data_IF_667854297068
#
_entry.id   IF_667854297068
#
_cell.length_a   1.000
_cell.length_b   1.000
_cell.length_c   1.000
_cell.angle_alpha   90.00
_cell.angle_beta   90.00
_cell.angle_gamma   90.00
#
_symmetry.space_group_name_H-M   'P 1'
#
loop_
_entity.id
_entity.type
_entity.pdbx_description
1 polymer ?
#
# COMPACT_ATOMS: atom_id res chain seq x y z
N UNK A 1 -25.06 -9.30 23.92
CA UNK A 1 -24.31 -9.99 22.40
C UNK A 1 -22.99 -8.91 22.58
N UNK A 2 -21.96 -9.83 22.16
CA UNK A 2 -20.44 -9.24 21.59
C UNK A 2 -20.58 -9.01 20.60
N UNK A 3 -19.70 -7.83 19.81
CA UNK A 3 -19.39 -7.26 18.70
C UNK A 3 -18.21 -7.57 18.71
N UNK A 4 -17.97 -8.26 17.21
CA UNK A 4 -16.79 -8.70 16.90
C UNK A 4 -15.81 -7.56 16.49
N UNK A 5 -14.51 -7.00 17.21
CA UNK A 5 -14.03 -5.67 16.10
C UNK A 5 -13.97 -5.73 15.11
N UNK A 6 -13.78 -4.83 14.40
CA UNK A 6 -13.43 -4.96 12.41
C UNK A 6 -12.26 -5.85 12.31
N UNK A 7 -12.23 -6.38 11.03
CA UNK A 7 -11.22 -7.78 10.81
C UNK A 7 -10.18 -6.45 10.60
N UNK A 8 -8.86 -6.47 11.01
CA UNK A 8 -7.61 -6.03 10.69
C UNK A 8 -7.48 -6.69 9.46
N UNK A 9 -7.58 -5.70 8.41
CA UNK A 9 -7.02 -6.40 6.70
C UNK A 9 -5.54 -6.73 6.66
N UNK A 10 -4.72 -6.39 7.79
CA UNK A 10 -3.31 -5.76 7.84
C UNK A 10 -3.09 -7.87 8.30
N UNK A 11 -3.36 -8.59 9.26
CA UNK A 11 -3.17 -9.54 9.66
C UNK A 11 -3.51 -10.51 9.10
N UNK A 12 -2.75 -11.27 8.52
CA UNK A 12 -2.76 -12.72 7.69
C UNK A 12 -1.21 -13.30 8.62
N UNK A 13 -1.76 -14.92 8.11
CA UNK A 13 -0.91 -15.74 8.70
C UNK A 13 0.24 -15.58 7.81
N UNK A 14 1.89 -15.13 8.35
CA UNK A 14 2.75 -15.11 7.44
C UNK A 14 3.57 -15.21 8.23
N UNK A 15 5.04 -15.88 7.32
CA UNK A 15 6.71 -15.81 8.33
C UNK A 15 7.25 -14.61 7.96
N UNK A 16 6.25 -13.82 6.62
CA UNK A 16 7.54 -12.66 6.27
C UNK A 16 6.73 -11.49 7.20
N UNK A 17 7.66 -10.27 7.47
CA UNK A 17 7.77 -9.36 8.06
C UNK A 17 7.05 -8.53 7.90
N UNK A 18 6.91 -7.90 6.81
CA UNK A 18 5.94 -7.23 6.02
C UNK A 18 4.79 -8.19 5.17
N UNK A 19 3.36 -7.05 5.06
CA UNK A 19 2.10 -7.59 4.32
C UNK A 19 1.65 -6.20 3.56
N UNK A 20 1.44 -6.17 2.09
CA UNK A 20 0.69 -5.07 1.40
C UNK A 20 -0.36 -6.15 0.74
N UNK A 21 -1.21 -5.13 0.71
CA UNK A 21 -2.59 -5.31 0.34
C UNK A 21 -2.71 -4.49 -1.35
N UNK A 22 -3.30 -4.82 -2.47
CA UNK A 22 -3.57 -4.33 -3.18
C UNK A 22 -4.51 -3.59 -3.23
N UNK A 23 -4.45 -2.10 -4.20
CA UNK A 23 -5.46 -1.08 -3.52
C UNK A 23 -6.46 -1.26 -4.98
N UNK A 24 -7.59 -0.29 -4.84
CA UNK A 24 -8.28 0.11 -6.12
C UNK A 24 -7.82 0.30 -7.62
N UNK A 25 -6.54 0.75 -7.55
CA UNK A 25 -5.83 1.22 -9.18
C UNK A 25 -4.50 1.05 -8.90
N UNK A 26 -4.13 0.92 -10.44
CA UNK A 26 -3.09 -0.08 -10.67
C UNK A 26 -2.36 0.40 -10.57
N UNK A 27 -1.02 -0.26 -9.43
CA UNK A 27 0.23 0.30 -8.52
C UNK A 27 -0.09 0.62 -7.46
N UNK A 28 -1.13 1.45 -6.66
CA UNK A 28 -1.70 1.16 -5.52
C UNK A 28 -2.06 -0.09 -4.38
N UNK A 29 -0.83 0.42 -3.45
CA UNK A 29 -0.89 -0.80 -2.41
C UNK A 29 -0.69 0.10 -0.91
N UNK A 30 -1.19 -0.87 -0.33
CA UNK A 30 -1.11 -0.63 1.23
C UNK A 30 0.07 -1.53 1.65
N UNK A 31 1.28 -0.68 2.76
CA UNK A 31 1.93 -1.63 3.46
C UNK A 31 2.09 -1.98 4.88
N UNK A 32 2.08 -2.64 5.37
CA UNK A 32 2.36 -2.54 6.77
C UNK A 32 2.99 -3.65 7.80
N UNK A 33 3.68 -3.49 8.77
CA UNK A 33 4.23 -4.59 9.30
C UNK A 33 3.34 -5.62 9.68
N UNK A 34 3.66 -6.64 9.18
CA UNK A 34 2.76 -8.47 9.43
C UNK A 34 2.21 -8.60 10.97
N UNK A 35 3.08 -8.02 11.73
CA UNK A 35 2.39 -8.00 13.66
C UNK A 35 1.59 -6.68 13.48
N UNK A 36 0.44 -6.64 14.37
CA UNK A 36 0.40 -5.59 14.70
C UNK A 36 0.63 -4.40 15.84
N UNK A 37 1.07 -2.77 14.71
CA UNK A 37 2.00 -1.85 15.53
C UNK A 37 1.27 -0.80 15.05
N UNK A 38 0.67 -0.12 16.73
CA UNK A 38 0.23 1.58 16.35
C UNK A 38 1.30 2.61 16.63
N UNK A 39 2.28 2.37 17.07
CA UNK A 39 3.25 3.68 17.62
C UNK A 39 4.35 3.66 16.28
N UNK A 40 4.70 4.78 15.82
CA UNK A 40 5.58 5.09 14.51
C UNK A 40 7.01 4.81 15.24
N UNK A 41 7.46 4.55 16.66
CA UNK A 41 8.53 4.66 16.79
C UNK A 41 8.95 3.43 16.94
N UNK A 42 7.87 2.14 16.71
CA UNK A 42 8.26 0.60 16.55
C UNK A 42 8.09 0.22 15.11
N UNK A 43 7.99 0.88 14.29
CA UNK A 43 8.42 0.75 12.34
C UNK A 43 9.72 0.24 12.16
N UNK A 44 9.59 -1.19 11.53
CA UNK A 44 11.36 -1.06 11.13
C UNK A 44 11.88 -0.64 10.28
N UNK A 45 12.51 0.04 9.60
CA UNK A 45 13.07 0.48 8.75
C UNK A 45 13.02 -0.54 7.05
N UNK A 46 13.31 -1.79 7.74
CA UNK A 46 12.65 -2.71 6.17
C UNK A 46 11.41 -2.07 6.01
N UNK A 47 10.52 -1.66 6.51
CA UNK A 47 9.20 -0.96 6.11
C UNK A 47 9.02 0.05 5.03
N UNK A 48 10.30 0.74 5.67
CA UNK A 48 10.20 1.59 5.00
C UNK A 48 11.10 2.34 3.90
N UNK A 49 11.99 1.26 3.56
CA UNK A 49 13.01 0.70 2.99
C UNK A 49 12.02 0.28 1.78
N UNK A 50 11.48 -0.85 1.47
CA UNK A 50 10.63 -1.21 0.72
C UNK A 50 9.52 -0.54 -0.01
N UNK A 51 9.21 0.49 1.26
CA UNK A 51 7.95 1.75 0.75
C UNK A 51 8.81 2.73 -0.26
N UNK A 52 9.61 3.21 0.17
CA UNK A 52 10.68 4.07 -0.90
C UNK A 52 11.28 3.25 -2.54
N UNK A 53 11.55 1.76 -2.24
CA UNK A 53 11.78 1.22 -3.68
C UNK A 53 10.13 1.27 -4.17
N UNK A 54 9.09 0.32 -3.66
CA UNK A 54 7.88 0.65 -4.61
C UNK A 54 7.62 1.72 -4.80
N UNK A 55 7.37 3.08 -4.57
CA UNK A 55 7.83 4.55 -5.08
C UNK A 55 8.46 4.35 -5.95
N UNK A 56 9.55 4.08 -6.34
CA UNK A 56 10.91 4.49 -7.53
C UNK A 56 10.31 3.61 -7.55
N UNK A 57 10.10 2.12 -8.21
CA UNK A 57 9.13 1.82 -9.39
C UNK A 57 8.02 2.14 -9.64
N UNK A 58 7.20 2.51 -9.19
CA UNK A 58 6.00 3.58 -9.75
C UNK A 58 6.48 4.83 -10.43
N UNK A 59 7.62 5.01 -10.09
CA UNK A 59 8.12 6.26 -10.76
C UNK A 59 8.79 5.97 -11.95
N UNK A 60 9.60 4.89 -11.86
CA UNK A 60 9.97 3.70 -13.19
C UNK A 60 8.85 3.44 -14.43
N UNK A 61 7.85 3.35 -13.83
CA UNK A 61 6.73 2.69 -14.73
C UNK A 61 5.67 3.87 -15.06
N UNK A 62 6.14 5.47 -14.79
CA UNK A 62 5.37 5.74 -15.56
C UNK A 62 4.56 7.05 -15.05
N UNK A 63 4.60 6.82 -13.52
CA UNK A 63 4.36 7.44 -12.43
C UNK A 63 4.53 8.88 -11.87
N UNK A 64 4.01 9.88 -12.51
CA UNK A 64 4.82 11.23 -12.12
C UNK A 64 5.12 11.49 -11.00
N UNK A 65 4.37 10.86 -9.85
CA UNK A 65 3.78 11.23 -8.76
C UNK A 65 3.46 9.72 -7.69
N UNK A 66 4.33 9.32 -6.76
CA UNK A 66 3.04 8.09 -5.78
C UNK A 66 3.56 9.25 -4.61
N UNK A 67 2.12 8.72 -4.21
CA UNK A 67 1.88 9.64 -2.90
C UNK A 67 2.13 8.53 -1.71
N UNK A 68 2.42 8.77 -0.96
CA UNK A 68 3.27 8.84 0.48
C UNK A 68 2.06 8.40 1.54
N UNK A 69 1.00 8.05 2.06
CA UNK A 69 0.16 8.62 3.16
C UNK A 69 0.07 7.77 4.33
N UNK A 70 0.09 8.10 5.65
CA UNK A 70 -0.62 7.39 6.67
C UNK A 70 -1.03 7.86 7.84
N UNK A 71 -1.99 7.28 8.29
CA UNK A 71 -3.72 8.05 8.83
C UNK A 71 -3.62 7.16 10.18
N UNK A 72 -3.86 6.20 9.45
CA UNK A 72 -4.32 4.71 10.61
C UNK A 72 -5.11 4.87 11.23
N UNK A 73 -6.20 5.88 11.42
CA UNK A 73 -7.73 6.51 11.58
C UNK A 73 -8.38 5.09 12.07
N UNK A 74 -8.83 4.31 11.09
CA UNK A 74 -10.19 3.60 10.90
C UNK A 74 -9.40 2.16 11.39
N UNK A 75 -7.97 1.55 10.97
CA UNK A 75 -7.38 0.72 10.90
C UNK A 75 -6.26 1.50 11.66
N UNK A 76 -6.62 1.27 12.98
CA UNK A 76 -5.22 1.54 13.84
C UNK A 76 -4.13 1.18 13.37
N UNK A 77 -3.78 -0.29 13.43
CA UNK A 77 -2.01 -0.99 13.13
C UNK A 77 -1.67 0.04 11.36
N UNK A 78 -0.55 0.62 11.76
CA UNK A 78 -0.02 1.36 11.19
C UNK A 78 0.38 0.69 9.61
N UNK A 79 -0.33 1.70 9.07
CA UNK A 79 0.12 1.13 7.43
C UNK A 79 0.13 2.52 6.39
N UNK A 80 0.86 2.08 5.33
CA UNK A 80 1.38 3.41 4.39
C UNK A 80 0.58 3.47 2.86
N UNK A 81 0.24 4.12 2.82
CA UNK A 81 -1.12 4.04 1.11
C UNK A 81 0.28 4.63 0.25
N UNK A 82 0.55 3.57 -0.91
CA UNK A 82 1.46 4.46 -1.42
C UNK A 82 0.51 4.38 -3.11
N UNK A 83 0.26 5.36 -2.97
CA UNK A 83 -0.54 5.69 -4.41
C UNK A 83 -0.08 6.69 -5.56
N UNK A 84 0.18 5.58 -6.57
CA UNK A 84 -0.17 6.23 -7.81
C UNK A 84 -0.61 7.09 -8.17
N UNK A 85 -0.18 8.35 -8.84
CA UNK A 85 -0.88 9.35 -9.88
C UNK A 85 -0.10 9.36 -11.15
N UNK A 86 -1.51 8.70 -12.11
CA UNK A 86 -0.88 8.18 -13.49
C UNK A 86 -1.05 9.05 -14.36
N UNK A 87 -0.69 9.70 -15.38
CA UNK A 87 -0.32 10.79 -16.76
C UNK A 87 -1.94 11.45 -16.89
N UNK A 88 -2.83 9.96 -17.08
CA UNK A 88 -4.25 10.24 -17.09
C UNK A 88 -4.88 10.75 -16.67
N UNK A 89 -4.49 11.05 -14.92
CA UNK A 89 -5.54 11.57 -13.59
C UNK A 89 -5.43 12.71 -13.84
N UNK A 90 -7.19 13.19 -13.72
CA UNK A 90 -7.68 14.36 -13.79
C UNK A 90 -7.43 15.09 -12.61
N UNK A 91 -7.82 14.66 -11.64
CA UNK A 91 -7.93 15.05 -9.88
C UNK A 91 -6.36 14.77 -9.77
N UNK A 92 -5.82 15.49 -9.11
CA UNK A 92 -4.27 15.56 -8.11
C UNK A 92 -4.31 15.38 -6.56
N UNK A 93 -3.50 14.83 -6.19
CA UNK A 93 -3.20 15.17 -4.24
C UNK A 93 -4.67 14.42 -3.87
N UNK A 94 -5.19 15.22 -2.99
CA UNK A 94 -6.02 14.64 -1.45
C UNK A 94 -7.80 14.29 -2.43
N UNK A 95 -7.83 15.34 -3.41
CA UNK A 95 -8.58 14.87 -4.53
C UNK A 95 -9.19 13.45 -4.97
N UNK A 96 -7.92 13.24 -5.26
CA UNK A 96 -7.45 12.15 -6.26
C UNK A 96 -7.37 10.46 -5.31
N UNK A 97 -6.73 11.28 -3.79
CA UNK A 97 -7.11 10.02 -2.79
C UNK A 97 -8.24 9.31 -2.31
N UNK A 98 -8.78 10.54 -2.13
CA UNK A 98 -10.05 10.55 -1.66
C UNK A 98 -11.43 9.68 -2.68
N UNK A 99 -10.87 9.58 -3.85
CA UNK A 99 -12.19 9.13 -4.97
C UNK A 99 -11.60 7.39 -5.18
N UNK A 100 -10.34 7.00 -4.23
CA UNK A 100 -10.09 5.92 -4.77
C UNK A 100 -11.25 4.82 -4.66
N UNK A 101 -12.25 4.74 -3.50
CA UNK A 101 -13.29 3.88 -3.22
C UNK A 101 -14.65 4.34 -3.97
N UNK A 102 -14.58 5.11 -4.62
CA UNK A 102 -15.88 5.74 -4.77
C UNK A 102 -16.00 6.14 -6.18
N UNK A 103 -14.42 6.32 -7.10
CA UNK A 103 -14.62 6.46 -8.70
C UNK A 103 -14.00 5.25 -9.23
N UNK A 104 -14.18 4.93 -10.77
CA UNK A 104 -13.54 3.94 -11.35
C UNK A 104 -11.66 4.49 -11.42
N UNK A 105 -10.94 2.97 -11.14
CA UNK A 105 -9.43 3.29 -11.26
C UNK A 105 -9.35 2.36 -12.65
N UNK A 106 -8.02 2.43 -13.10
CA UNK A 106 -7.19 1.73 -13.92
C UNK A 106 -6.97 0.36 -13.02
N UNK A 107 -7.36 -0.60 -13.97
CA UNK A 107 -7.28 -1.92 -13.11
C UNK A 107 -5.61 -2.45 -13.19
N UNK A 108 -4.91 -3.21 -12.42
CA UNK A 108 -3.56 -3.68 -12.56
C UNK A 108 -3.38 -4.68 -14.08
N UNK A 109 -2.31 -3.88 -14.37
CA UNK A 109 -1.54 -4.21 -15.02
C UNK A 109 -0.64 -5.23 -15.60
N UNK A 110 -0.56 -6.25 -16.04
CA UNK A 110 0.39 -7.15 -16.22
C UNK A 110 2.12 -6.78 -15.67
N UNK A 111 2.59 -5.73 -16.08
CA UNK A 111 3.55 -4.74 -16.22
C UNK A 111 3.67 -4.51 -14.59
N UNK A 112 2.40 -3.97 -13.86
CA UNK A 112 2.25 -3.94 -12.22
C UNK A 112 2.22 -5.24 -11.55
N UNK A 113 2.11 -5.56 -12.13
CA UNK A 113 1.75 -7.19 -11.03
C UNK A 113 2.62 -7.60 -11.23
N UNK A 114 3.48 -7.76 -12.37
CA UNK A 114 5.24 -8.52 -12.58
C UNK A 114 6.35 -7.59 -11.56
N UNK A 115 5.95 -6.52 -11.45
CA UNK A 115 7.10 -5.49 -10.66
C UNK A 115 6.36 -5.90 -8.85
N UNK A 116 5.41 -5.89 -9.27
CA UNK A 116 5.25 -6.22 -7.28
C UNK A 116 5.11 -7.48 -6.70
N UNK A 117 5.25 -8.87 -7.80
CA UNK A 117 6.16 -9.74 -7.52
C UNK A 117 7.46 -9.99 -7.45
N UNK A 118 8.31 -9.05 -8.16
CA UNK A 118 9.52 -9.01 -7.61
C UNK A 118 9.93 -8.26 -6.77
N UNK A 119 9.54 -7.27 -6.23
CA UNK A 119 9.33 -6.09 -5.39
C UNK A 119 9.23 -6.84 -4.30
N UNK A 120 8.39 -8.05 -4.02
CA UNK A 120 7.39 -8.37 -3.18
C UNK A 120 8.86 -9.51 -2.58
N UNK A 121 9.28 -10.23 -3.11
CA UNK A 121 10.38 -10.95 -3.28
C UNK A 121 11.81 -10.94 -2.56
N UNK A 122 12.31 -9.33 -2.97
CA UNK A 122 13.38 -8.42 -2.54
C UNK A 122 13.18 -8.11 -1.08
N UNK A 123 11.63 -7.59 -1.05
CA UNK A 123 11.65 -6.66 0.53
C UNK A 123 11.03 -7.94 1.29
N UNK A 124 10.69 -8.93 1.17
CA UNK A 124 10.14 -10.12 1.60
C UNK A 124 8.49 -9.79 2.71
N UNK A 125 8.00 -9.17 1.44
CA UNK A 125 6.45 -8.82 1.57
C UNK A 125 5.62 -9.92 1.51
N UNK A 126 4.16 -10.42 2.07
CA UNK A 126 3.40 -11.38 1.97
C UNK A 126 2.32 -10.31 1.07
N UNK A 127 2.14 -11.03 -0.29
CA UNK A 127 0.82 -9.92 -1.19
C UNK A 127 -0.33 -10.98 -0.58
N UNK A 128 -1.32 -9.97 -0.05
CA UNK A 128 -2.66 -10.36 0.23
C UNK A 128 -3.60 -9.66 -1.64
#
# INVERSE_FOLDING_TARGET
MSTSPPANPFLIATEKPLVAIRGTRNGYIMLAPSRELVNYADLPDALLLAAKAWAIALEKLGSPRAYWITLSELTPHLHIHLFPRWPEDILKGIPLFESRDSAPHPAWTPQLDEALAAWATQFSVEVK
#
